data_IF_753140168871
#
_entry.id   IF_753140168871
#
_cell.length_a   1.000
_cell.length_b   1.000
_cell.length_c   1.000
_cell.angle_alpha   90.00
_cell.angle_beta   90.00
_cell.angle_gamma   90.00
#
_symmetry.space_group_name_H-M   'P 1'
#
loop_
_entity.id
_entity.type
_entity.pdbx_description
1 polymer ?
#
# COMPACT_ATOMS: atom_id res chain seq x y z
N UNK A 1 -5.85 -40.06 -11.70
CA UNK A 1 -5.73 -38.86 -11.89
C UNK A 1 -6.08 -37.51 -11.51
N UNK A 2 -5.16 -37.26 -10.57
CA UNK A 2 -5.44 -36.05 -9.29
C UNK A 2 -4.15 -34.77 -10.43
N UNK A 3 -5.02 -33.87 -11.35
CA UNK A 3 -4.32 -32.82 -12.01
C UNK A 3 -4.76 -31.40 -11.50
N UNK A 4 -5.49 -31.51 -10.80
CA UNK A 4 -6.04 -30.64 -10.16
C UNK A 4 -5.57 -30.11 -8.77
N UNK A 5 -4.80 -30.87 -8.04
CA UNK A 5 -4.01 -30.30 -6.66
C UNK A 5 -2.41 -29.80 -6.96
N UNK A 6 -1.67 -30.88 -8.07
CA UNK A 6 -1.13 -30.44 -8.70
C UNK A 6 -0.70 -29.11 -9.29
N UNK A 7 -1.81 -28.49 -10.19
CA UNK A 7 -1.73 -27.41 -11.09
C UNK A 7 -2.50 -26.26 -9.90
N UNK A 8 -3.02 -26.73 -8.81
CA UNK A 8 -3.49 -25.53 -7.88
C UNK A 8 -1.97 -24.50 -7.25
N UNK A 9 -0.89 -25.79 -6.65
CA UNK A 9 0.23 -25.63 -5.99
C UNK A 9 1.04 -24.91 -7.24
N UNK A 10 1.44 -25.11 -8.02
CA UNK A 10 2.01 -24.89 -9.12
C UNK A 10 1.84 -23.41 -9.85
N UNK A 11 0.23 -23.11 -9.68
CA UNK A 11 -0.34 -21.73 -10.36
C UNK A 11 0.09 -21.17 -8.82
N UNK A 12 -0.07 -21.32 -7.56
CA UNK A 12 0.21 -20.63 -6.42
C UNK A 12 1.72 -20.35 -5.94
N UNK A 13 2.74 -21.27 -6.42
CA UNK A 13 4.02 -20.69 -6.78
C UNK A 13 4.10 -19.49 -7.36
N UNK A 14 3.66 -19.58 -8.72
CA UNK A 14 3.86 -18.72 -9.97
C UNK A 14 3.22 -17.72 -9.47
N UNK A 15 2.03 -17.59 -8.37
CA UNK A 15 1.84 -16.37 -8.03
C UNK A 15 2.67 -15.66 -6.55
N UNK A 16 3.01 -16.33 -6.54
CA UNK A 16 3.89 -15.85 -4.81
C UNK A 16 2.95 -15.88 -3.77
N UNK A 17 1.63 -16.61 -3.55
CA UNK A 17 0.59 -17.12 -2.53
C UNK A 17 0.94 -18.23 -1.53
N UNK A 18 1.56 -17.53 -0.74
CA UNK A 18 1.67 -18.06 0.52
C UNK A 18 0.43 -19.24 0.94
N UNK A 19 1.37 -20.42 1.74
CA UNK A 19 0.39 -21.81 1.74
C UNK A 19 -0.63 -21.47 2.85
N UNK A 20 -0.85 -20.58 3.80
CA UNK A 20 -1.27 -20.60 4.97
C UNK A 20 -2.68 -19.97 4.49
N UNK A 21 -3.03 -20.25 5.78
CA UNK A 21 -4.48 -19.65 5.96
C UNK A 21 -4.06 -18.12 6.41
N UNK A 22 -4.92 -17.31 5.84
CA UNK A 22 -4.24 -15.77 6.54
C UNK A 22 -4.95 -15.63 7.56
N UNK A 23 -4.28 -15.18 8.86
CA UNK A 23 -4.79 -14.59 9.99
C UNK A 23 -6.20 -13.30 9.49
N UNK A 24 -7.16 -13.20 10.76
CA UNK A 24 -8.15 -12.60 10.75
C UNK A 24 -7.59 -10.84 10.13
N UNK A 25 -8.41 -10.89 9.08
CA UNK A 25 -7.54 -9.70 8.05
C UNK A 25 -7.96 -8.31 9.18
N UNK A 26 -7.07 -6.96 9.25
CA UNK A 26 -7.43 -6.10 9.59
C UNK A 26 -8.27 -5.40 8.85
N UNK A 27 -8.69 -4.51 9.65
CA UNK A 27 -10.00 -3.36 8.65
C UNK A 27 -9.33 -2.60 7.57
N UNK A 28 -7.86 -2.18 7.64
CA UNK A 28 -7.44 -0.98 6.53
C UNK A 28 -7.21 -2.20 5.70
N UNK A 29 -6.45 -3.32 5.35
CA UNK A 29 -6.50 -4.55 4.48
C UNK A 29 -8.01 -4.81 4.09
N UNK A 30 -9.07 -4.83 4.62
CA UNK A 30 -10.04 -5.19 3.80
C UNK A 30 -10.52 -3.57 3.14
N UNK A 31 -10.40 -2.86 3.28
CA UNK A 31 -10.00 -1.51 2.72
C UNK A 31 -9.93 -1.03 1.96
N UNK A 32 -8.69 -1.42 1.79
CA UNK A 32 -7.50 -1.35 0.62
C UNK A 32 -7.85 -2.87 -0.48
N UNK A 33 -8.26 -3.73 -0.32
CA UNK A 33 -9.10 -4.64 -1.07
C UNK A 33 -10.08 -4.13 -1.98
N UNK A 34 -10.91 -3.72 -1.58
CA UNK A 34 -12.10 -3.05 -1.57
C UNK A 34 -12.12 -1.61 -2.81
N UNK A 35 -10.88 -0.89 -2.74
CA UNK A 35 -10.39 0.56 -3.30
C UNK A 35 -10.67 0.08 -5.01
N UNK A 36 -11.09 0.67 -5.80
CA UNK A 36 -10.63 0.30 -6.93
C UNK A 36 -9.19 0.41 -7.65
N UNK A 37 -8.95 0.78 -8.76
CA UNK A 37 -7.77 0.47 -9.50
C UNK A 37 -6.87 2.09 -9.01
N UNK A 38 -8.08 3.19 -9.04
CA UNK A 38 -7.68 4.97 -9.01
C UNK A 38 -7.33 4.84 -7.82
N UNK A 39 -8.33 4.17 -6.73
CA UNK A 39 -7.80 4.89 -5.75
C UNK A 39 -6.92 3.97 -4.73
N UNK A 40 -6.32 2.85 -5.58
CA UNK A 40 -5.34 2.35 -4.73
C UNK A 40 -4.19 3.04 -5.01
N UNK A 41 -3.92 3.69 -6.55
CA UNK A 41 -2.72 4.49 -7.71
C UNK A 41 -2.84 5.57 -6.66
N UNK A 42 -4.18 6.50 -6.12
CA UNK A 42 -3.78 7.31 -5.06
C UNK A 42 -3.54 6.92 -3.90
N UNK A 43 -3.46 5.68 -2.92
CA UNK A 43 -2.65 5.33 -2.07
C UNK A 43 -1.31 5.67 -2.48
N UNK A 44 -0.63 4.74 -3.23
CA UNK A 44 0.92 4.86 -3.49
C UNK A 44 1.09 6.15 -3.90
N UNK A 45 0.45 7.14 -4.58
CA UNK A 45 0.72 8.45 -4.65
C UNK A 45 0.59 9.32 -3.70
N UNK A 46 -0.36 9.20 -2.37
CA UNK A 46 -0.14 10.07 -1.30
C UNK A 46 0.66 9.36 -0.11
N UNK A 47 0.77 8.01 0.11
CA UNK A 47 1.86 7.43 0.23
C UNK A 47 3.76 8.06 0.11
N UNK A 48 4.03 8.77 -1.31
CA UNK A 48 4.67 8.71 -1.78
C UNK A 48 5.06 10.77 -1.64
N UNK A 49 3.72 11.06 -1.42
CA UNK A 49 4.07 12.33 -0.80
C UNK A 49 4.18 13.18 0.63
N UNK A 50 3.92 11.77 1.25
CA UNK A 50 4.12 11.98 2.74
C UNK A 50 5.61 12.17 3.01
N UNK A 51 6.26 10.51 2.38
CA UNK A 51 7.64 10.42 2.77
C UNK A 51 8.57 11.38 1.78
N UNK A 52 8.22 11.71 0.88
CA UNK A 52 8.76 12.98 -0.36
C UNK A 52 7.81 13.55 -0.71
N UNK A 53 8.34 14.76 -1.00
CA UNK A 53 7.16 16.18 -1.30
C UNK A 53 7.46 16.01 -2.44
N UNK A 54 6.06 15.87 -3.56
CA UNK A 54 5.98 15.41 -5.08
C UNK A 54 5.84 16.93 -5.34
N UNK A 55 6.57 17.82 -6.03
CA UNK A 55 6.38 18.98 -6.43
C UNK A 55 5.17 18.73 -7.96
N UNK A 56 3.78 19.36 -7.69
CA UNK A 56 2.96 19.27 -8.68
C UNK A 56 2.20 18.10 -9.42
N UNK A 57 2.16 17.27 -8.76
CA UNK A 57 1.09 15.72 -9.03
C UNK A 57 -0.13 15.68 -7.52
N UNK A 58 -0.20 16.72 -7.17
CA UNK A 58 -1.34 16.94 -6.08
C UNK A 58 -1.84 18.02 -6.26
N UNK A 59 -3.31 18.34 -5.88
CA UNK A 59 -4.31 19.65 -5.69
C UNK A 59 -4.07 20.27 -4.16
N UNK A 60 -4.06 21.78 -4.13
CA UNK A 60 -3.11 22.22 -3.29
C UNK A 60 -3.69 21.13 -1.63
N UNK A 61 -5.11 21.20 -1.72
CA UNK A 61 -5.61 21.18 -0.34
C UNK A 61 -4.99 19.71 0.17
N UNK A 62 -4.79 18.68 -0.96
CA UNK A 62 -4.39 17.64 -0.83
C UNK A 62 -2.80 17.03 -0.32
N UNK A 63 -1.97 18.50 -0.63
CA UNK A 63 -0.88 18.66 -0.65
C UNK A 63 -0.68 19.01 0.64
N UNK A 64 -1.03 20.44 0.73
CA UNK A 64 -1.36 20.45 2.48
C UNK A 64 -1.53 19.54 3.40
N UNK A 65 -2.22 18.80 3.38
CA UNK A 65 -3.10 17.61 4.27
C UNK A 65 -1.64 16.13 4.16
N UNK A 66 -0.65 16.23 3.30
CA UNK A 66 0.18 15.52 2.61
C UNK A 66 1.33 16.18 3.96
N UNK A 67 1.56 17.62 3.36
CA UNK A 67 2.42 17.74 4.22
C UNK A 67 2.26 18.21 6.15
N UNK A 68 0.73 18.32 6.45
CA UNK A 68 0.90 17.93 8.15
C UNK A 68 1.02 16.69 8.64
N UNK A 69 0.84 15.37 7.81
CA UNK A 69 1.30 13.82 7.74
C UNK A 69 1.93 13.75 7.88
N UNK A 70 3.37 14.47 7.17
CA UNK A 70 4.64 14.47 7.25
C UNK A 70 5.39 14.63 7.93
N UNK A 71 4.97 15.99 8.55
CA UNK A 71 5.18 17.02 9.58
C UNK A 71 5.38 15.73 11.21
N UNK A 72 4.18 15.33 11.35
CA UNK A 72 3.10 14.67 12.15
C UNK A 72 4.26 13.17 12.25
N UNK A 73 4.37 12.33 11.48
CA UNK A 73 4.70 11.23 11.07
C UNK A 73 6.48 11.12 11.30
N UNK A 74 7.33 12.06 10.49
CA UNK A 74 8.60 12.62 10.53
C UNK A 74 9.05 11.47 9.93
N UNK A 75 8.51 11.70 8.31
CA UNK A 75 9.46 9.95 7.42
C UNK A 75 10.95 10.57 7.50
N UNK A 76 11.66 11.44 7.60
CA UNK A 76 12.57 11.43 7.49
C UNK A 76 13.73 10.85 8.23
N UNK A 77 13.25 10.48 9.15
CA UNK A 77 13.81 9.73 10.93
C UNK A 77 13.89 8.67 10.66
N UNK A 78 12.91 7.74 10.10
CA UNK A 78 13.15 6.31 10.21
C UNK A 78 12.38 5.35 8.27
N UNK A 79 12.80 6.70 7.47
CA UNK A 79 12.78 5.88 5.81
C UNK A 79 14.14 5.77 5.76
N UNK A 80 14.43 4.66 5.51
CA UNK A 80 15.80 4.12 5.04
C UNK A 80 15.95 4.90 3.78
N UNK A 81 17.55 5.14 3.34
CA UNK A 81 17.98 6.06 1.93
C UNK A 81 17.60 4.86 0.60
N UNK A 82 17.60 3.63 1.10
CA UNK A 82 17.01 3.33 -0.18
C UNK A 82 15.45 3.35 -0.70
N UNK A 83 14.69 3.67 0.41
CA UNK A 83 13.69 4.59 -0.08
C UNK A 83 13.34 6.09 -1.07
N UNK A 84 13.90 6.16 -1.95
CA UNK A 84 14.11 7.25 -2.14
C UNK A 84 12.94 8.37 -2.79
N UNK A 85 12.00 7.33 -3.31
CA UNK A 85 10.52 7.47 -4.20
C UNK A 85 10.90 8.93 -5.01
N UNK A 86 11.74 8.65 -5.98
CA UNK A 86 12.62 9.54 -7.31
C UNK A 86 12.12 9.17 -8.36
N UNK A 87 13.00 7.59 -9.03
CA UNK A 87 12.36 7.18 -10.36
C UNK A 87 11.08 5.60 -10.24
N UNK A 88 11.36 5.38 -8.79
CA UNK A 88 10.04 4.25 -8.50
C UNK A 88 9.08 4.27 -7.39
N UNK A 89 8.85 5.49 -7.00
CA UNK A 89 7.86 6.00 -6.53
C UNK A 89 6.44 4.91 -5.98
N UNK A 90 6.23 4.59 -7.36
CA UNK A 90 4.98 2.90 -6.77
C UNK A 90 5.51 1.75 -6.27
N UNK A 91 6.95 1.20 -6.54
CA UNK A 91 7.44 0.65 -5.93
C UNK A 91 8.08 0.60 -4.44
N UNK A 92 8.41 1.73 -4.37
CA UNK A 92 8.79 2.42 -2.92
C UNK A 92 7.70 2.43 -1.70
N UNK A 93 6.62 2.94 -2.50
CA UNK A 93 5.59 2.95 -1.61
C UNK A 93 4.76 1.36 -1.36
N UNK A 94 4.31 0.35 -2.61
CA UNK A 94 4.63 -0.81 -2.24
C UNK A 94 5.10 -1.40 -1.15
N UNK A 95 6.30 -1.37 -0.97
CA UNK A 95 7.80 -1.54 0.04
C UNK A 95 7.50 -1.49 1.07
N UNK A 96 6.79 -0.07 1.64
CA UNK A 96 6.33 0.17 2.77
C UNK A 96 4.98 -0.46 3.30
N UNK A 97 4.22 -0.55 2.35
CA UNK A 97 2.64 -1.48 2.27
C UNK A 97 3.22 -2.80 2.69
N UNK A 98 4.20 -3.33 2.02
CA UNK A 98 4.70 -4.94 2.44
C UNK A 98 4.46 -4.57 3.99
N UNK A 99 5.72 -3.86 4.67
CA UNK A 99 5.89 -3.84 5.81
C UNK A 99 4.90 -3.97 6.99
N UNK A 100 3.58 -3.32 6.46
CA UNK A 100 2.83 -3.32 7.21
C UNK A 100 2.09 -4.83 7.23
N UNK A 101 1.94 -5.28 6.35
CA UNK A 101 0.83 -6.66 6.63
C UNK A 101 1.85 -8.12 6.78
N UNK A 102 1.14 -9.00 7.02
CA UNK A 102 1.72 -10.37 7.52
C UNK A 102 1.86 -10.75 6.18
N UNK A 103 3.01 -11.89 5.66
CA UNK A 103 3.15 -12.60 4.38
C UNK A 103 1.79 -13.18 4.00
N UNK A 104 1.42 -14.13 4.75
CA UNK A 104 -0.07 -14.68 4.00
C UNK A 104 -1.01 -13.75 3.72
N UNK A 105 -1.02 -12.51 4.15
CA UNK A 105 -2.04 -11.36 3.41
C UNK A 105 -1.50 -10.33 2.33
N UNK A 106 -0.47 -10.19 2.40
CA UNK A 106 0.52 -9.51 1.15
C UNK A 106 0.28 -10.29 0.38
N UNK A 107 0.60 -11.40 0.32
CA UNK A 107 0.64 -12.46 -1.04
C UNK A 107 -0.32 -12.37 -1.63
N UNK A 108 -1.93 -12.03 -1.55
CA UNK A 108 -2.95 -11.97 -1.93
C UNK A 108 -2.95 -10.16 -2.28
N UNK A 109 -2.78 -9.53 -1.24
CA UNK A 109 -2.96 -7.99 -1.87
C UNK A 109 -2.00 -7.24 -3.13
N UNK A 110 -0.63 -8.09 -2.84
CA UNK A 110 0.25 -7.75 -4.30
C UNK A 110 -0.57 -7.80 -5.32
N UNK A 111 -1.43 -8.63 -5.64
CA UNK A 111 -2.00 -9.26 -7.09
C UNK A 111 -3.31 -8.37 -7.72
N UNK A 112 -3.41 -6.87 -6.56
CA UNK A 112 -4.21 -5.96 -6.75
C UNK A 112 -3.45 -4.61 -7.55
N UNK A 113 -2.03 -5.09 -7.66
CA UNK A 113 -1.29 -4.13 -8.44
C UNK A 113 -0.71 -4.67 -9.41
N UNK A 114 -0.03 -3.89 -10.50
CA UNK A 114 0.47 -4.31 -11.82
C UNK A 114 1.99 -4.99 -11.66
N UNK A 115 2.55 -6.11 -12.09
CA UNK A 115 3.36 -6.72 -11.67
C UNK A 115 4.50 -5.93 -11.80
N UNK A 116 4.94 -5.45 -12.88
CA UNK A 116 5.90 -4.27 -13.32
C UNK A 116 6.28 -3.30 -11.97
N UNK A 117 5.09 -2.79 -10.80
CA UNK A 117 5.49 -2.59 -9.69
C UNK A 117 6.18 -2.99 -8.71
N UNK A 118 5.44 -4.72 -8.74
CA UNK A 118 6.07 -5.77 -7.77
C UNK A 118 7.69 -6.13 -7.74
N UNK A 119 7.79 -6.12 -9.12
CA UNK A 119 8.81 -7.18 -9.61
C UNK A 119 10.19 -6.42 -9.17
N UNK A 120 10.13 -4.63 -9.32
CA UNK A 120 10.96 -4.13 -9.26
C UNK A 120 11.22 -3.81 -7.47
N UNK A 121 10.24 -4.24 -6.89
CA UNK A 121 10.59 -4.04 -5.80
C UNK A 121 11.24 -4.82 -4.58
N UNK A 122 11.94 -6.22 -5.23
CA UNK A 122 12.00 -7.44 -5.24
C UNK A 122 13.07 -7.71 -3.61
N UNK A 123 12.98 -6.60 -2.99
CA UNK A 123 14.00 -7.31 -1.41
C UNK A 123 13.33 -6.70 -0.64
N UNK A 124 13.06 -7.44 0.22
CA UNK A 124 12.47 -7.26 1.82
C UNK A 124 13.35 -6.14 2.13
N UNK A 125 13.12 -5.07 2.54
CA UNK A 125 13.43 -3.94 3.34
C UNK A 125 14.27 -4.66 4.30
N UNK A 126 16.03 -4.90 4.27
CA UNK A 126 16.44 -5.77 5.35
C UNK A 126 16.24 -4.51 6.83
N UNK A 127 16.22 -3.52 6.72
CA UNK A 127 15.68 -2.83 7.85
C UNK A 127 14.43 -2.40 8.37
N UNK A 128 14.22 -3.12 9.77
CA UNK A 128 13.19 -2.61 10.39
C UNK A 128 12.77 -1.62 10.62
N UNK A 129 11.54 -1.27 9.80
CA UNK A 129 10.82 0.44 10.11
C UNK A 129 10.05 0.16 10.93
N UNK A 130 9.47 1.59 11.38
CA UNK A 130 8.47 1.38 12.97
C UNK A 130 7.24 1.24 12.44
N UNK A 131 6.76 -0.42 12.79
CA UNK A 131 5.90 -0.78 12.36
C UNK A 131 4.81 0.21 13.17
N UNK A 132 4.67 0.89 14.30
CA UNK A 132 3.53 2.23 14.85
C UNK A 132 3.25 3.54 13.37
N UNK A 133 4.41 3.82 12.98
CA UNK A 133 4.46 4.75 11.76
C UNK A 133 4.09 4.39 10.68
N UNK A 134 4.82 2.98 10.45
CA UNK A 134 3.86 2.65 9.25
C UNK A 134 2.37 2.32 9.45
N UNK A 135 1.94 1.88 10.34
CA UNK A 135 0.37 1.33 10.74
C UNK A 135 -0.66 3.36 10.54
N UNK A 136 -0.01 4.01 11.45
CA UNK A 136 -0.54 5.10 11.57
C UNK A 136 -0.55 6.21 10.05
N UNK A 137 0.67 6.15 9.38
CA UNK A 137 0.24 6.51 7.86
C UNK A 137 -0.26 5.44 6.94
N UNK A 138 -0.40 4.15 6.90
CA UNK A 138 -1.49 3.32 6.28
C UNK A 138 -2.68 3.64 6.51
N UNK A 139 -3.29 3.89 7.66
CA UNK A 139 -4.63 4.22 8.13
C UNK A 139 -4.87 5.70 8.00
N UNK A 140 -3.97 6.34 8.16
CA UNK A 140 -4.46 7.32 7.44
C UNK A 140 -4.51 8.16 5.75
N UNK A 141 -3.84 7.18 5.17
CA UNK A 141 -3.76 7.26 3.76
C UNK A 141 -4.77 6.14 3.56
N UNK A 142 -5.22 5.47 3.72
CA UNK A 142 -6.45 4.45 3.26
C UNK A 142 -7.47 5.08 3.86
N UNK A 143 -7.97 5.66 4.71
CA UNK A 143 -9.00 6.49 5.10
C UNK A 143 -9.14 7.53 4.61
N UNK A 144 -8.29 8.45 3.79
CA UNK A 144 -8.29 9.42 2.76
C UNK A 144 -8.53 8.74 0.99
N UNK A 145 -8.37 7.66 0.71
CA UNK A 145 -8.31 7.29 -0.54
C UNK A 145 -10.11 7.11 -0.05
N UNK A 146 -10.36 6.30 0.66
CA UNK A 146 -11.71 6.27 1.23
C UNK A 146 -12.79 7.13 1.10
N UNK A 147 -12.74 8.25 1.93
CA UNK A 147 -13.49 9.50 2.19
C UNK A 147 -13.52 9.98 0.79
N UNK A 148 -12.07 10.04 -0.40
CA UNK A 148 -12.16 10.88 -1.84
C UNK A 148 -13.38 9.48 -2.47
N UNK A 149 -13.95 8.64 -2.01
CA UNK A 149 -15.16 8.24 -3.02
C UNK A 149 -16.28 8.98 -2.88
N UNK A 150 -16.44 9.42 -4.49
CA UNK A 150 -18.01 9.52 -4.70
C UNK A 150 -19.27 9.49 -4.49
N UNK A 151 -19.43 8.06 -4.15
CA UNK A 151 -20.35 6.66 -3.90
C UNK A 151 -20.83 7.09 -2.14
N UNK A 152 -19.63 7.83 -1.36
CA UNK A 152 -19.74 8.14 0.07
C UNK A 152 -20.88 9.14 0.25
N UNK A 153 -20.70 10.62 -0.92
CA UNK A 153 -21.12 11.90 -0.98
C UNK A 153 -23.03 11.39 -1.14
N UNK A 154 -23.55 10.24 -1.93
CA UNK A 154 -25.03 10.74 -2.12
C UNK A 154 -25.92 10.34 -1.00
N UNK A 155 -25.26 9.61 0.45
CA UNK A 155 -25.76 9.50 1.79
C UNK A 155 -26.11 10.38 2.44
N UNK A 156 -25.35 11.79 2.27
CA UNK A 156 -25.87 13.04 3.01
C UNK A 156 -26.14 14.14 2.25
N UNK A 157 -27.54 13.41 1.68
CA UNK A 157 -28.52 14.73 1.84
C UNK A 157 -29.82 14.05 1.93
N UNK A 158 -30.29 14.32 3.01
CA UNK A 158 -32.14 13.39 3.24
C UNK A 158 -31.93 14.86 4.76
#
# INVERSE_FOLDING_TARGET
MALAPVHHAAMRRRLGVAEALPPAPESTLLQLGQLDVEQRRQVLLLMAAVCRETPGDLPETLAVWCRRLAKALRPGLWLPPSLAFDQQREQDALAILRCRFPQACWSRLQLLYPRDWRDGGGQPLGEVLPASRIAGLCDAIVWKATDGNPAAQEVCSV
#
